data_IF_358335068376
#
_entry.id   IF_358335068376
#
_cell.length_a   1.000
_cell.length_b   1.000
_cell.length_c   1.000
_cell.angle_alpha   90.00
_cell.angle_beta   90.00
_cell.angle_gamma   90.00
#
_symmetry.space_group_name_H-M   'P 1'
#
loop_
_entity.id
_entity.type
_entity.pdbx_description
1 polymer ?
#
# COMPACT_ATOMS: atom_id res chain seq x y z
N UNK A 1 7.42 12.60 5.42
CA UNK A 1 7.86 10.92 5.56
C UNK A 1 6.95 10.25 6.59
N UNK A 2 7.00 9.12 6.33
CA UNK A 2 6.07 7.90 7.33
C UNK A 2 6.76 7.82 9.29
N UNK A 3 7.25 8.89 9.01
CA UNK A 3 8.14 8.81 10.71
C UNK A 3 7.00 8.30 11.99
N UNK A 4 6.22 8.60 11.49
CA UNK A 4 4.84 8.36 12.46
C UNK A 4 4.24 6.63 12.47
N UNK A 5 4.62 6.11 11.53
CA UNK A 5 4.40 5.25 11.54
C UNK A 5 5.85 4.05 11.79
N UNK A 6 6.65 4.39 12.20
CA UNK A 6 7.76 3.99 12.71
C UNK A 6 8.26 4.34 14.56
N UNK A 7 8.26 3.34 15.56
CA UNK A 7 8.67 3.56 16.90
C UNK A 7 10.52 2.89 16.63
N UNK A 8 11.06 3.06 18.09
CA UNK A 8 12.61 2.83 18.45
C UNK A 8 12.27 2.94 19.61
N UNK A 9 12.80 1.14 19.81
CA UNK A 9 12.77 0.45 21.02
C UNK A 9 14.55 0.00 21.01
N UNK A 10 15.03 0.83 21.82
CA UNK A 10 16.51 0.78 21.82
C UNK A 10 17.54 1.20 20.99
N UNK A 11 17.91 -0.41 20.46
CA UNK A 11 18.71 -0.08 18.94
C UNK A 11 17.84 -0.64 17.80
N UNK A 12 16.45 -1.01 17.90
CA UNK A 12 15.83 -1.31 16.58
C UNK A 12 14.58 -0.14 16.12
N UNK A 13 15.01 -0.33 15.09
CA UNK A 13 13.52 0.54 14.14
C UNK A 13 12.57 -0.43 14.30
N UNK A 14 11.52 -0.66 14.43
CA UNK A 14 10.04 -0.98 14.42
C UNK A 14 9.12 -0.11 13.66
N UNK A 15 8.59 -1.34 12.73
CA UNK A 15 6.92 -0.88 12.58
C UNK A 15 6.20 -0.71 13.03
N UNK A 16 5.15 0.55 13.46
CA UNK A 16 3.99 0.60 14.26
C UNK A 16 2.68 0.67 13.58
N UNK A 17 3.00 -0.04 12.18
CA UNK A 17 1.44 0.24 11.48
C UNK A 17 0.69 -0.68 10.59
N UNK A 18 0.42 -0.61 10.11
CA UNK A 18 -0.22 -2.48 8.96
C UNK A 18 0.42 -1.14 7.31
N UNK A 19 0.64 -2.15 6.75
CA UNK A 19 0.66 -1.82 5.25
C UNK A 19 -0.12 -2.34 4.61
N UNK A 20 -0.20 -1.29 3.64
CA UNK A 20 -1.40 -2.15 2.76
C UNK A 20 -0.64 -1.03 1.60
N UNK A 21 -0.57 -2.09 0.74
CA UNK A 21 0.21 -1.54 -1.33
C UNK A 21 -0.89 -0.82 -1.93
N UNK A 22 -2.06 -1.06 -1.74
CA UNK A 22 -2.83 -0.09 -2.33
C UNK A 22 -2.99 1.20 -1.85
N UNK A 23 -2.76 1.38 -0.68
CA UNK A 23 -2.58 2.75 -0.21
C UNK A 23 -1.38 3.57 -0.47
N UNK A 24 0.11 2.91 0.13
CA UNK A 24 1.35 3.24 0.06
C UNK A 24 1.80 2.01 -0.54
N UNK A 25 3.15 2.22 -1.36
CA UNK A 25 3.50 1.25 -1.95
C UNK A 25 5.13 1.54 -1.55
N UNK A 26 5.00 2.75 -0.85
CA UNK A 26 6.74 3.14 0.01
C UNK A 26 6.56 3.56 0.86
N UNK A 27 7.33 3.94 1.94
CA UNK A 27 7.65 4.46 3.14
C UNK A 27 9.12 4.72 2.99
N UNK A 28 8.86 5.98 4.26
CA UNK A 28 10.53 6.42 4.73
C UNK A 28 10.47 7.01 5.87
N UNK A 29 11.34 6.99 6.28
CA UNK A 29 11.79 7.30 7.85
C UNK A 29 13.32 8.30 8.16
N UNK A 30 13.18 9.24 8.90
CA UNK A 30 14.59 9.91 8.66
C UNK A 30 14.57 9.22 10.43
N UNK A 31 16.06 8.78 11.11
CA UNK A 31 16.81 8.98 11.80
C UNK A 31 17.53 9.86 12.68
N UNK A 32 17.73 10.91 13.48
CA UNK A 32 18.28 11.36 14.23
C UNK A 32 19.28 11.06 15.52
N UNK A 33 20.29 10.70 14.98
CA UNK A 33 20.71 11.34 16.21
C UNK A 33 21.96 11.74 17.17
N UNK A 34 22.00 11.71 18.46
CA UNK A 34 22.79 13.38 18.99
C UNK A 34 23.91 12.25 20.00
N UNK A 35 24.98 12.72 19.80
CA UNK A 35 26.25 12.45 20.60
C UNK A 35 26.06 13.33 21.73
N UNK A 36 26.98 12.86 22.99
CA UNK A 36 27.07 13.47 24.26
C UNK A 36 27.20 14.81 24.27
N UNK A 37 28.09 15.42 23.00
CA UNK A 37 28.19 16.47 22.75
C UNK A 37 27.14 17.97 21.72
N UNK A 38 25.61 17.16 21.81
CA UNK A 38 24.92 17.50 21.32
C UNK A 38 24.66 18.21 19.55
N UNK A 39 26.01 17.68 18.78
CA UNK A 39 25.96 16.90 17.55
C UNK A 39 25.02 16.06 17.03
N UNK A 40 24.28 16.78 16.23
CA UNK A 40 23.46 15.76 15.57
C UNK A 40 23.97 14.95 13.86
N UNK A 41 23.06 14.02 13.70
CA UNK A 41 23.22 13.31 12.26
C UNK A 41 22.18 13.01 12.04
N UNK A 42 21.47 13.02 11.07
CA UNK A 42 20.54 12.80 10.12
C UNK A 42 20.65 11.57 8.91
N UNK A 43 20.19 10.26 9.35
CA UNK A 43 19.99 8.90 8.14
C UNK A 43 18.46 9.34 8.20
N UNK A 44 18.06 9.11 6.49
CA UNK A 44 16.69 8.93 5.98
C UNK A 44 16.87 7.49 5.12
N UNK A 45 16.02 6.52 5.78
CA UNK A 45 16.06 5.10 5.59
C UNK A 45 14.56 5.22 4.63
N UNK A 46 14.72 4.17 3.33
CA UNK A 46 13.37 4.19 2.36
C UNK A 46 13.31 2.39 2.57
N UNK A 47 12.00 2.50 2.65
CA UNK A 47 11.48 1.22 2.51
C UNK A 47 10.37 1.13 1.07
N UNK A 48 10.26 0.14 0.69
CA UNK A 48 9.10 -0.55 -0.36
C UNK A 48 8.23 -1.46 0.24
N UNK A 49 7.14 -1.25 -0.36
CA UNK A 49 6.02 -2.10 0.53
C UNK A 49 5.77 -3.24 -0.96
N UNK A 50 5.71 -4.33 -0.25
CA UNK A 50 5.47 -5.75 -1.44
C UNK A 50 4.04 -5.82 -1.73
N UNK A 51 3.60 -5.75 -3.03
CA UNK A 51 2.37 -5.67 -4.00
C UNK A 51 2.28 -7.54 -3.34
N UNK A 52 1.08 -8.03 -2.85
CA UNK A 52 0.26 -9.65 -3.05
C UNK A 52 -1.25 -9.35 -3.72
N UNK A 53 -1.93 -10.31 -3.80
CA UNK A 53 -2.90 -10.47 -4.37
C UNK A 53 -4.05 -10.74 -3.59
N UNK A 54 -4.44 -9.82 -2.55
CA UNK A 54 -5.21 -9.45 -1.46
C UNK A 54 -6.63 -8.92 -1.38
N UNK A 55 -6.55 -8.38 -2.66
CA UNK A 55 -7.93 -8.02 -2.91
C UNK A 55 -8.70 -8.50 -4.16
N UNK A 56 -9.83 -9.18 -4.19
CA UNK A 56 -10.94 -9.16 -5.59
C UNK A 56 -11.60 -8.59 -5.92
N UNK A 57 -11.21 -9.05 -7.68
CA UNK A 57 -12.15 -7.79 -8.34
C UNK A 57 -13.38 -7.70 -8.08
N UNK A 58 -13.54 -6.35 -8.27
CA UNK A 58 -14.90 -5.65 -7.85
C UNK A 58 -16.05 -5.19 -8.69
N UNK A 59 -15.57 -5.27 -9.78
CA UNK A 59 -16.63 -4.36 -11.64
C UNK A 59 -17.05 -5.72 -12.04
N UNK A 60 -17.30 -7.06 -11.95
CA UNK A 60 -17.83 -7.65 -12.83
C UNK A 60 -19.09 -7.85 -12.80
N UNK A 61 -19.60 -7.37 -13.89
CA UNK A 61 -21.05 -6.63 -14.41
C UNK A 61 -21.16 -7.33 -15.70
N UNK A 62 -22.40 -7.29 -16.29
CA UNK A 62 -22.86 -8.17 -17.40
C UNK A 62 -23.80 -6.81 -18.27
N UNK A 63 -22.62 -6.70 -19.39
CA UNK A 63 -23.17 -5.17 -20.21
C UNK A 63 -24.81 -5.17 -20.60
N UNK A 64 -25.48 -6.96 -21.35
CA UNK A 64 -26.49 -6.74 -21.10
C UNK A 64 -27.15 -8.09 -20.63
N UNK A 65 -28.05 -7.82 -19.48
CA UNK A 65 -28.92 -8.78 -18.71
C UNK A 65 -30.81 -8.41 -19.30
N UNK A 66 -30.96 -7.89 -20.27
CA UNK A 66 -32.28 -8.46 -20.48
C UNK A 66 -32.46 -8.47 -22.23
N UNK A 67 -32.84 -9.72 -22.24
CA UNK A 67 -32.76 -10.36 -23.69
C UNK A 67 -34.21 -10.03 -24.20
N UNK A 68 -34.40 -9.40 -25.54
CA UNK A 68 -35.69 -9.97 -26.29
C UNK A 68 -35.34 -11.03 -26.82
N UNK A 69 -36.75 -11.39 -27.10
CA UNK A 69 -37.16 -12.74 -27.84
C UNK A 69 -36.37 -12.35 -29.36
N UNK A 70 -36.10 -13.54 -29.97
CA UNK A 70 -35.32 -13.73 -31.00
C UNK A 70 -33.99 -12.89 -31.62
N UNK A 71 -33.64 -12.51 -30.20
CA UNK A 71 -31.75 -12.08 -30.59
C UNK A 71 -30.93 -12.93 -31.35
N UNK A 72 -29.99 -13.25 -32.04
CA UNK A 72 -29.40 -13.90 -32.47
C UNK A 72 -28.25 -14.61 -32.28
N UNK A 73 -28.09 -15.79 -32.54
CA UNK A 73 -26.68 -16.35 -31.77
C UNK A 73 -25.43 -15.52 -31.57
N UNK A 74 -24.56 -15.29 -30.48
CA UNK A 74 -23.45 -14.69 -30.03
C UNK A 74 -24.32 -12.95 -29.78
N UNK A 75 -25.40 -12.49 -29.72
CA UNK A 75 -25.40 -11.67 -29.09
C UNK A 75 -24.42 -11.45 -27.84
N UNK A 76 -23.69 -10.19 -27.32
CA UNK A 76 -23.06 -9.46 -26.33
C UNK A 76 -24.06 -9.58 -25.57
N UNK A 77 -23.87 -9.93 -24.21
CA UNK A 77 -24.38 -9.90 -23.22
C UNK A 77 -23.24 -9.36 -22.02
N UNK A 78 -21.91 -9.52 -21.96
CA UNK A 78 -20.83 -9.04 -21.27
C UNK A 78 -19.87 -9.48 -21.96
#
# INVERSE_FOLDING_TARGET
>A
SSNAKFTIDNDKLKLNATLDYENANSLNTTITVTDGNNHTFDKIFNFTVGNIDDTAPTNILLSNVNLIKDQPANTLVG
#
